data_IF_959559423280
#
_entry.id   IF_959559423280
#
_cell.length_a   1.000
_cell.length_b   1.000
_cell.length_c   1.000
_cell.angle_alpha   90.00
_cell.angle_beta   90.00
_cell.angle_gamma   90.00
#
_symmetry.space_group_name_H-M   'P 1'
#
loop_
_entity.id
_entity.type
_entity.pdbx_description
1 polymer ?
#
# COMPACT_ATOMS: atom_id res chain seq x y z
N UNK A 1 -7.09 8.79 -15.41
CA UNK A 1 -5.97 8.45 -15.27
C UNK A 1 -5.58 6.84 -15.40
N UNK A 2 -6.55 5.95 -15.51
CA UNK A 2 -6.54 4.61 -15.86
C UNK A 2 -6.64 4.01 -17.04
N UNK A 3 -7.27 4.59 -18.27
CA UNK A 3 -8.02 4.22 -19.51
C UNK A 3 -8.13 5.02 -20.68
N UNK A 4 -7.52 6.41 -20.53
CA UNK A 4 -7.68 6.88 -21.96
C UNK A 4 -6.83 7.58 -23.43
N UNK A 5 -6.04 6.57 -23.18
CA UNK A 5 -4.57 7.05 -24.56
C UNK A 5 -4.13 5.67 -24.87
N UNK A 6 -4.77 4.77 -24.58
CA UNK A 6 -3.85 3.27 -25.42
C UNK A 6 -2.58 2.92 -25.00
N UNK A 7 -2.21 3.93 -23.98
CA UNK A 7 -1.01 4.11 -23.33
C UNK A 7 -1.28 3.16 -21.35
N UNK A 8 -0.69 1.98 -21.54
CA UNK A 8 -0.84 1.44 -20.14
C UNK A 8 0.09 1.87 -19.21
N UNK A 9 -0.42 2.85 -18.20
CA UNK A 9 0.32 3.53 -17.23
C UNK A 9 0.45 2.66 -16.07
N UNK A 10 1.80 2.30 -15.36
CA UNK A 10 2.26 1.28 -14.62
C UNK A 10 2.35 2.41 -12.89
N UNK A 11 1.62 2.67 -11.95
CA UNK A 11 2.06 2.93 -10.98
C UNK A 11 3.08 1.83 -9.81
N UNK A 12 3.81 2.34 -9.19
CA UNK A 12 4.87 1.53 -9.31
C UNK A 12 5.05 1.94 -7.48
N UNK A 13 4.63 0.73 -6.44
CA UNK A 13 4.84 1.54 -4.58
C UNK A 13 6.03 0.87 -4.20
N UNK A 14 7.06 2.06 -3.89
CA UNK A 14 8.84 1.35 -4.06
C UNK A 14 8.61 0.77 -2.74
N UNK A 15 9.65 0.28 -2.37
CA UNK A 15 9.91 -0.83 -0.70
C UNK A 15 9.95 0.04 0.31
N UNK A 16 10.33 1.37 0.04
CA UNK A 16 10.44 1.81 1.45
C UNK A 16 9.26 2.71 1.70
N UNK A 17 8.04 2.63 0.93
CA UNK A 17 6.59 2.96 1.18
C UNK A 17 6.25 1.52 2.24
N UNK A 18 5.77 2.10 3.25
CA UNK A 18 4.85 1.04 4.25
C UNK A 18 3.49 0.00 3.21
N UNK A 19 3.72 -0.68 4.40
CA UNK A 19 2.29 -1.69 3.65
C UNK A 19 1.03 -1.57 3.64
N UNK A 20 0.21 -1.87 2.24
CA UNK A 20 -1.00 -1.19 2.71
C UNK A 20 -1.74 -1.51 4.26
N UNK A 21 -2.38 -0.51 4.58
CA UNK A 21 -2.53 -0.60 5.63
C UNK A 21 -4.14 -0.04 6.52
N UNK A 22 -4.66 0.84 5.19
CA UNK A 22 -5.78 0.82 5.42
C UNK A 22 -6.97 0.12 5.41
N UNK A 23 -7.82 0.47 6.73
CA UNK A 23 -8.74 -0.62 7.35
C UNK A 23 -10.48 -0.35 6.52
N UNK A 24 -11.35 -1.21 7.64
CA UNK A 24 -12.43 -0.30 7.68
C UNK A 24 -12.64 0.69 7.52
N UNK A 25 -11.99 1.28 8.45
CA UNK A 25 -12.80 2.73 8.70
C UNK A 25 -12.38 4.28 7.55
N UNK A 26 -11.24 3.78 7.27
CA UNK A 26 -10.97 4.66 5.73
C UNK A 26 -11.66 4.11 5.02
N UNK A 27 -11.64 2.84 4.96
CA UNK A 27 -12.17 2.49 3.09
C UNK A 27 -13.76 2.96 3.32
N UNK A 28 -14.67 2.77 4.28
CA UNK A 28 -15.95 3.11 4.88
C UNK A 28 -15.92 4.95 4.39
N UNK A 29 -15.52 5.61 5.30
CA UNK A 29 -15.16 6.93 5.06
C UNK A 29 -14.95 7.75 3.59
N UNK A 30 -13.98 6.62 2.87
CA UNK A 30 -14.05 7.24 0.82
C UNK A 30 -14.83 7.05 0.63
N UNK A 31 -15.40 5.58 0.49
CA UNK A 31 -16.86 5.87 -0.18
C UNK A 31 -18.07 5.97 0.20
N UNK A 32 -18.31 6.27 0.98
CA UNK A 32 -18.75 7.43 1.65
C UNK A 32 -19.15 8.87 1.46
N UNK A 33 -17.39 9.60 1.60
CA UNK A 33 -17.23 10.99 0.80
C UNK A 33 -18.05 11.04 -0.48
N UNK A 34 -17.50 9.87 -1.36
CA UNK A 34 -17.85 10.42 -3.02
C UNK A 34 -19.15 10.05 -2.91
N UNK A 35 -19.77 9.06 -2.16
CA UNK A 35 -21.65 8.99 -2.29
C UNK A 35 -22.28 10.24 -1.89
N UNK A 36 -22.01 10.67 -0.78
CA UNK A 36 -22.39 12.14 -0.31
C UNK A 36 -22.20 13.02 -1.59
N UNK A 37 -21.33 12.85 -2.48
CA UNK A 37 -20.83 13.69 -2.93
C UNK A 37 -21.40 13.65 -4.65
N UNK A 38 -22.11 12.64 -5.05
CA UNK A 38 -23.01 12.22 -6.19
C UNK A 38 -23.54 13.22 -6.99
N UNK A 39 -24.42 14.40 -6.24
CA UNK A 39 -24.88 15.24 -6.53
C UNK A 39 -23.65 17.14 -7.34
N UNK A 40 -22.83 16.48 -6.94
CA UNK A 40 -21.46 17.24 -6.81
C UNK A 40 -20.76 17.25 -8.80
N UNK A 41 -20.77 18.57 -9.01
CA UNK A 41 -20.19 18.31 -10.29
C UNK A 41 -18.83 17.73 -10.63
N UNK A 42 -17.69 17.85 -9.01
CA UNK A 42 -16.74 16.70 -9.12
C UNK A 42 -16.16 17.07 -7.38
N UNK A 43 -15.43 15.72 -7.44
CA UNK A 43 -15.17 15.35 -6.25
C UNK A 43 -13.65 14.91 -6.59
N UNK A 44 -12.87 15.66 -5.08
CA UNK A 44 -11.59 15.69 -5.13
C UNK A 44 -10.90 14.51 -4.04
N UNK A 45 -10.23 14.02 -4.47
CA UNK A 45 -9.72 12.71 -3.25
C UNK A 45 -8.08 12.77 -2.26
N UNK A 46 -8.04 14.49 -3.20
CA UNK A 46 -6.32 14.47 -2.43
C UNK A 46 -5.30 14.44 -3.69
N UNK A 47 -4.56 14.21 -2.74
CA UNK A 47 -3.31 14.58 -4.07
C UNK A 47 -2.03 13.09 -4.24
N UNK A 48 -1.80 12.67 -4.93
CA UNK A 48 -0.83 11.52 -5.92
C UNK A 48 0.55 12.64 -5.78
N UNK A 49 1.37 12.34 -5.42
CA UNK A 49 2.63 12.46 -6.01
C UNK A 49 3.72 11.68 -6.44
N UNK A 50 4.05 11.72 -7.60
CA UNK A 50 4.85 10.48 -8.56
C UNK A 50 6.16 11.23 -9.02
N UNK A 51 7.21 10.34 -9.38
CA UNK A 51 8.31 10.29 -9.93
C UNK A 51 8.26 9.78 -11.26
N UNK A 52 8.59 10.26 -12.02
CA UNK A 52 8.65 9.47 -13.59
C UNK A 52 9.86 8.59 -13.34
N UNK A 53 9.77 7.75 -13.51
CA UNK A 53 11.60 6.49 -13.82
C UNK A 53 11.16 6.04 -15.16
N UNK A 54 10.83 6.24 -16.03
CA UNK A 54 10.64 5.80 -17.36
C UNK A 54 8.90 6.25 -17.90
N UNK A 55 8.76 5.89 -19.50
CA UNK A 55 7.52 6.49 -19.92
C UNK A 55 6.57 6.46 -19.29
N UNK A 56 6.42 5.25 -19.24
CA UNK A 56 4.81 4.80 -18.53
C UNK A 56 4.97 4.25 -17.63
N UNK A 57 6.16 4.80 -16.67
CA UNK A 57 6.35 3.81 -15.22
C UNK A 57 6.88 5.40 -14.20
N UNK A 58 5.63 5.26 -13.35
CA UNK A 58 5.78 6.39 -12.20
C UNK A 58 5.94 6.02 -11.32
N UNK A 59 6.79 6.31 -10.02
CA UNK A 59 6.87 5.49 -8.90
C UNK A 59 6.38 6.74 -7.99
N UNK A 60 5.23 5.79 -6.95
CA UNK A 60 4.87 6.69 -5.99
C UNK A 60 5.16 7.26 -4.66
N UNK A 61 5.51 8.07 -4.91
CA UNK A 61 6.18 8.96 -3.43
C UNK A 61 5.69 9.58 -2.38
N UNK A 62 3.96 9.54 -2.53
CA UNK A 62 2.81 10.31 -1.84
C UNK A 62 1.63 9.76 -1.99
N UNK A 63 0.34 9.21 -1.16
CA UNK A 63 -0.67 9.15 -1.69
C UNK A 63 -0.90 7.21 -1.76
N UNK A 64 0.11 6.66 -1.36
CA UNK A 64 0.08 4.96 -2.04
C UNK A 64 -1.18 4.17 -1.16
N UNK A 65 -1.92 4.94 0.17
CA UNK A 65 -2.63 4.02 0.71
C UNK A 65 -3.76 4.12 -0.21
N UNK A 66 -4.34 6.16 -0.68
CA UNK A 66 -5.58 6.10 -1.07
C UNK A 66 -5.29 5.63 -3.06
N UNK A 67 -4.09 5.59 -3.51
CA UNK A 67 -3.91 5.01 -4.81
C UNK A 67 -4.30 3.37 -4.67
N UNK A 68 -4.13 2.33 -3.94
CA UNK A 68 -4.07 1.44 -3.83
C UNK A 68 -5.60 1.22 -3.07
N UNK A 69 -6.24 1.80 -2.62
CA UNK A 69 -7.58 1.99 -1.71
C UNK A 69 -8.42 2.48 -3.13
N UNK A 70 -8.49 3.38 -4.18
CA UNK A 70 -8.99 3.69 -5.27
C UNK A 70 -8.70 2.25 -6.34
N UNK A 71 -7.72 1.22 -6.12
CA UNK A 71 -7.70 0.28 -7.36
C UNK A 71 -8.54 -0.91 -6.26
N UNK A 72 -8.65 -1.09 -5.54
CA UNK A 72 -9.13 -1.74 -4.78
C UNK A 72 -10.91 -1.56 -4.84
N UNK A 73 -11.22 -0.25 -4.84
CA UNK A 73 -12.60 -0.02 -4.83
C UNK A 73 -13.03 -0.22 -6.23
N UNK A 74 -12.22 -0.18 -7.39
CA UNK A 74 -12.63 0.36 -8.75
C UNK A 74 -12.53 -1.66 -9.20
N UNK A 75 -11.98 -2.35 -8.42
CA UNK A 75 -12.00 -3.86 -8.75
C UNK A 75 -12.98 -4.37 -7.77
N UNK A 76 -13.90 -4.10 -6.81
CA UNK A 76 -14.95 -4.34 -6.00
C UNK A 76 -16.00 -4.35 -6.72
N UNK A 77 -16.37 -3.03 -7.67
CA UNK A 77 -17.18 -2.41 -8.23
C UNK A 77 -17.15 -3.52 -9.78
N UNK A 78 -16.41 -4.32 -10.10
CA UNK A 78 -15.85 -5.25 -11.28
C UNK A 78 -15.64 -4.40 -12.52
N UNK A 79 -14.76 -3.32 -12.13
CA UNK A 79 -13.91 -2.61 -13.58
C UNK A 79 -12.80 -3.55 -13.43
N UNK A 80 -12.45 -4.01 -15.06
CA UNK A 80 -11.57 -4.65 -15.65
C UNK A 80 -10.67 -3.92 -16.02
N UNK A 81 -10.86 -2.99 -16.55
CA UNK A 81 -9.99 -2.14 -17.88
C UNK A 81 -8.92 -1.22 -16.92
N UNK A 82 -8.55 -1.90 -15.53
CA UNK A 82 -7.17 -0.86 -14.78
C UNK A 82 -6.50 -2.29 -14.64
N UNK A 83 -6.32 -3.26 -15.14
CA UNK A 83 -5.76 -4.70 -15.22
C UNK A 83 -3.86 -4.01 -15.30
N UNK A 84 -3.09 -4.28 -14.54
CA UNK A 84 -1.60 -4.16 -14.08
C UNK A 84 -1.19 -2.42 -14.47
N UNK A 85 -2.16 -1.83 -13.72
CA UNK A 85 -1.77 -0.41 -13.69
C UNK A 85 -1.26 -0.05 -12.34
N UNK A 86 -1.51 -0.83 -11.44
CA UNK A 86 -0.75 -0.63 -10.08
C UNK A 86 0.16 -2.58 -10.20
N UNK A 87 1.75 -2.04 -8.60
CA UNK A 87 1.82 -3.42 -8.52
C UNK A 87 3.09 -2.45 -7.54
N UNK A 88 3.90 -3.28 -6.35
CA UNK A 88 4.30 -3.52 -5.55
C UNK A 88 6.15 -3.68 -5.61
N UNK A 89 6.73 -3.01 -5.60
CA UNK A 89 8.19 -2.86 -5.96
C UNK A 89 9.04 -4.10 -4.77
N UNK A 90 9.81 -5.34 -4.88
CA UNK A 90 9.89 -6.05 -4.28
C UNK A 90 9.14 -7.16 -3.03
N UNK A 91 8.37 -6.60 -3.37
CA UNK A 91 6.72 -7.36 -2.37
C UNK A 91 6.03 -8.32 -3.17
N UNK A 92 6.72 -9.41 -3.83
CA UNK A 92 6.20 -9.96 -4.92
C UNK A 92 4.55 -10.62 -3.93
N UNK A 93 4.20 -11.33 -2.98
CA UNK A 93 3.05 -11.32 -2.51
C UNK A 93 1.69 -9.97 -2.55
N UNK A 94 2.52 -8.90 -1.85
CA UNK A 94 1.44 -8.09 -2.33
C UNK A 94 1.17 -7.71 -4.02
N UNK A 95 2.15 -7.84 -4.68
CA UNK A 95 2.04 -7.44 -6.12
C UNK A 95 0.95 -8.53 -6.76
N UNK A 96 1.81 -9.74 -6.82
CA UNK A 96 0.02 -10.95 -7.05
C UNK A 96 -0.88 -10.62 -6.32
N UNK A 97 -1.03 -10.42 -5.19
CA UNK A 97 -2.56 -10.11 -4.40
C UNK A 97 -3.36 -8.85 -5.27
N UNK A 98 -2.52 -8.46 -5.71
CA UNK A 98 -3.33 -6.89 -6.59
C UNK A 98 -3.02 -7.64 -8.01
N UNK A 99 -2.47 -7.89 -8.89
CA UNK A 99 -2.66 -8.55 -10.33
C UNK A 99 -4.16 -9.83 -10.18
N UNK A 100 -3.98 -10.56 -9.60
CA UNK A 100 -5.04 -11.75 -9.34
C UNK A 100 -6.11 -11.13 -8.80
N UNK A 101 -6.71 -10.29 -7.90
CA UNK A 101 -7.53 -9.44 -7.66
C UNK A 101 -8.77 -9.15 -8.86
N UNK A 102 -10.01 -10.08 -8.59
CA UNK A 102 -10.61 -10.38 -7.04
C UNK A 102 -10.22 -11.88 -6.81
N UNK A 103 -9.56 -12.91 -7.80
CA UNK A 103 -9.21 -14.18 -7.56
C UNK A 103 -7.81 -14.35 -6.76
N UNK A 104 -8.12 -14.02 -5.62
CA UNK A 104 -6.84 -14.40 -4.66
C UNK A 104 -5.91 -15.75 -4.65
N UNK A 105 -4.78 -15.96 -4.94
CA UNK A 105 -3.87 -17.16 -4.70
C UNK A 105 -4.15 -17.66 -3.24
N UNK A 106 -3.64 -18.75 -3.01
CA UNK A 106 -2.88 -18.99 -1.83
C UNK A 106 -2.00 -18.34 -0.96
N UNK A 107 -1.26 -17.93 -1.52
CA UNK A 107 -0.44 -16.80 -0.79
C UNK A 107 -0.59 -15.54 -1.22
N UNK A 108 -1.05 -14.64 -0.21
CA UNK A 108 -2.18 -13.43 -0.76
C UNK A 108 -1.56 -12.64 0.48
N UNK A 109 -1.43 -10.93 0.13
CA UNK A 109 -1.32 -9.73 1.40
C UNK A 109 -2.60 -10.21 2.30
N UNK A 110 -3.01 -10.07 3.17
CA UNK A 110 -3.71 -10.01 4.22
C UNK A 110 -4.42 -9.15 4.03
N UNK A 111 -3.63 -7.52 4.06
CA UNK A 111 -4.15 -6.17 4.44
C UNK A 111 -4.94 -5.90 3.05
N UNK A 112 -4.34 -5.98 1.89
CA UNK A 112 -4.79 -6.13 0.61
C UNK A 112 -6.39 -6.57 0.32
N UNK A 113 -6.70 -8.11 0.71
CA UNK A 113 -7.26 -9.19 0.63
C UNK A 113 -8.80 -8.49 1.84
N UNK A 114 -8.45 -7.57 2.35
CA UNK A 114 -9.23 -7.29 3.95
C UNK A 114 -9.85 -6.06 3.66
N UNK A 115 -9.04 -5.07 3.24
CA UNK A 115 -9.68 -4.19 2.15
C UNK A 115 -10.12 -3.55 0.95
N UNK A 116 -10.26 -5.13 -0.12
CA UNK A 116 -11.18 -5.77 -0.58
C UNK A 116 -12.43 -6.27 -0.22
N UNK A 117 -12.63 -7.00 0.62
CA UNK A 117 -13.48 -7.31 1.56
C UNK A 117 -14.46 -6.05 1.92
N UNK A 118 -13.98 -5.13 2.50
CA UNK A 118 -14.21 -3.94 3.53
C UNK A 118 -15.26 -3.15 1.94
N UNK A 119 -14.28 -2.82 1.20
CA UNK A 119 -14.65 -2.60 0.13
C UNK A 119 -15.83 -2.59 -0.64
N UNK A 120 -16.36 -4.11 -0.52
CA UNK A 120 -17.47 -4.92 -0.93
C UNK A 120 -18.51 -4.76 0.10
N UNK A 121 -18.08 -4.73 1.47
CA UNK A 121 -18.98 -4.22 2.52
C UNK A 121 -19.62 -3.04 2.16
N UNK A 122 -18.47 -2.12 2.04
CA UNK A 122 -19.14 -0.76 2.16
C UNK A 122 -19.88 -0.33 1.03
N UNK A 123 -20.07 -0.44 -0.01
CA UNK A 123 -20.01 -0.62 -1.21
C UNK A 123 -21.98 -0.96 -0.88
N UNK A 124 -21.73 -2.16 -0.46
CA UNK A 124 -23.56 -2.51 -0.57
C UNK A 124 -23.92 -1.91 0.33
N UNK A 125 -23.47 -1.19 1.89
CA UNK A 125 -24.16 -0.83 3.26
C UNK A 125 -24.10 0.72 3.06
N UNK A 126 -23.71 1.29 1.81
CA UNK A 126 -24.00 2.91 1.70
C UNK A 126 -24.46 2.83 -0.44
N UNK A 127 -24.30 2.42 -0.90
CA UNK A 127 -24.66 2.80 -2.14
C UNK A 127 -26.09 1.58 -2.31
N UNK A 128 -25.95 0.65 -1.64
CA UNK A 128 -27.08 -1.03 -1.84
C UNK A 128 -26.70 -1.33 -2.84
N UNK A 129 -27.74 -2.56 -3.12
CA UNK A 129 -27.45 -3.43 -3.50
C UNK A 129 -28.57 -3.50 -5.67
N UNK A 130 -28.76 -1.99 -5.26
CA UNK A 130 -29.75 -2.24 -6.56
C UNK A 130 -28.96 -1.33 -7.73
N UNK A 131 -28.96 -2.25 -8.76
CA UNK A 131 -28.01 -1.77 -9.93
C UNK A 131 -27.99 -0.51 -10.69
N UNK A 132 -29.24 0.24 -10.54
CA UNK A 132 -29.05 1.69 -11.07
C UNK A 132 -28.16 2.40 -10.04
N UNK A 133 -28.53 2.59 -8.87
CA UNK A 133 -26.99 3.07 -7.82
C UNK A 133 -25.82 2.57 -7.81
N UNK A 134 -25.56 1.59 -8.38
CA UNK A 134 -24.23 1.12 -8.04
C UNK A 134 -23.70 1.33 -9.89
N UNK A 135 -24.68 1.59 -10.62
CA UNK A 135 -24.37 2.16 -12.11
C UNK A 135 -23.91 3.74 -12.05
N UNK A 136 -24.99 4.19 -10.89
CA UNK A 136 -24.53 5.94 -10.83
C UNK A 136 -23.39 5.43 -10.22
N UNK A 137 -23.08 5.05 -9.02
CA UNK A 137 -22.14 5.50 -8.09
C UNK A 137 -20.42 5.07 -9.16
N UNK A 138 -20.63 4.04 -9.82
CA UNK A 138 -19.52 4.00 -10.82
C UNK A 138 -19.58 4.90 -11.92
N UNK A 139 -20.57 5.51 -12.61
CA UNK A 139 -20.40 6.30 -13.35
C UNK A 139 -19.77 8.11 -12.53
N UNK A 140 -19.96 8.47 -11.65
CA UNK A 140 -19.26 9.41 -11.01
C UNK A 140 -17.80 9.04 -10.36
N UNK A 141 -17.91 7.83 -9.85
CA UNK A 141 -16.78 7.40 -9.51
C UNK A 141 -15.23 7.48 -10.37
N UNK A 142 -15.52 7.21 -11.57
CA UNK A 142 -14.96 6.78 -12.65
C UNK A 142 -15.11 8.36 -13.48
N UNK A 143 -15.94 9.10 -13.74
CA UNK A 143 -15.66 10.67 -14.37
C UNK A 143 -16.06 11.38 -13.48
N UNK A 144 -16.18 11.90 -12.16
CA UNK A 144 -16.26 12.73 -11.28
C UNK A 144 -15.51 13.17 -10.25
N UNK A 145 -14.90 11.92 -10.18
CA UNK A 145 -13.71 11.58 -8.89
C UNK A 145 -12.30 12.20 -9.41
N UNK A 146 -11.65 12.97 -9.03
CA UNK A 146 -10.05 13.63 -9.31
C UNK A 146 -9.21 13.55 -8.24
N UNK A 147 -8.22 13.06 -8.79
CA UNK A 147 -7.01 12.84 -8.13
C UNK A 147 -5.64 14.30 -8.67
N UNK A 148 -5.11 14.95 -7.83
CA UNK A 148 -4.35 15.90 -8.13
C UNK A 148 -3.27 15.09 -8.33
N UNK A 149 -2.84 14.78 -9.51
CA UNK A 149 -1.45 14.15 -9.57
C UNK A 149 -0.58 15.14 -9.93
N UNK A 150 0.47 14.95 -8.84
CA UNK A 150 1.65 15.86 -9.21
C UNK A 150 2.73 14.64 -9.33
N UNK A 151 3.73 15.54 -10.25
CA UNK A 151 4.87 14.80 -10.58
C UNK A 151 5.92 15.65 -10.37
N UNK A 152 7.06 15.10 -9.64
CA UNK A 152 8.40 15.53 -8.82
C UNK A 152 8.93 15.50 -10.18
N UNK A 153 9.71 17.07 -10.49
CA UNK A 153 10.96 16.76 -11.29
C UNK A 153 11.52 16.28 -11.48
N UNK A 154 12.60 16.06 -12.88
CA UNK A 154 13.85 15.02 -12.75
C UNK A 154 14.96 15.60 -11.90
N UNK A 155 15.05 16.69 -11.87
CA UNK A 155 16.24 17.29 -11.53
C UNK A 155 16.20 17.70 -10.04
N UNK A 156 14.74 16.96 -9.02
CA UNK A 156 14.73 17.65 -7.77
C UNK A 156 15.44 16.43 -7.49
N UNK A 157 16.55 16.51 -6.10
CA UNK A 157 17.11 15.62 -5.37
C UNK A 157 15.52 14.61 -4.76
N UNK A 158 14.90 13.89 -4.84
CA UNK A 158 14.16 12.87 -4.46
C UNK A 158 14.52 13.06 -2.74
N UNK A 159 15.28 13.03 -2.00
CA UNK A 159 15.71 12.75 -0.72
C UNK A 159 15.21 13.76 0.15
N UNK A 160 16.00 14.85 -0.35
CA UNK A 160 15.27 16.47 -0.11
C UNK A 160 14.01 16.78 0.13
N UNK A 161 13.25 16.32 -1.50
CA UNK A 161 12.03 16.01 -1.53
C UNK A 161 11.60 15.51 -0.31
N UNK A 162 11.69 14.42 0.31
CA UNK A 162 10.74 13.81 1.68
C UNK A 162 11.35 14.61 2.72
N UNK A 163 12.90 15.09 2.60
CA UNK A 163 12.76 15.82 4.37
C UNK A 163 11.78 17.07 4.20
N UNK A 164 11.55 17.70 3.01
CA UNK A 164 10.59 18.69 2.75
C UNK A 164 9.12 18.37 3.14
N UNK A 165 8.39 17.64 2.50
CA UNK A 165 7.35 16.85 2.15
C UNK A 165 7.02 16.20 3.74
N UNK A 166 7.81 15.81 4.49
CA UNK A 166 8.11 15.70 5.94
C UNK A 166 7.91 16.69 6.84
N UNK A 167 7.82 17.95 7.02
CA UNK A 167 8.23 18.99 7.47
C UNK A 167 6.78 19.62 7.16
N UNK A 168 5.40 18.94 6.56
CA UNK A 168 4.03 19.50 6.48
C UNK A 168 3.16 18.75 6.87
N UNK A 169 3.41 17.63 7.87
CA UNK A 169 2.23 16.95 8.18
C UNK A 169 2.21 15.51 8.08
N UNK A 170 2.14 14.87 7.28
CA UNK A 170 2.06 13.17 7.44
C UNK A 170 3.38 12.63 7.16
N UNK A 171 4.23 12.85 8.03
CA UNK A 171 5.55 12.17 8.11
C UNK A 171 5.49 10.99 7.37
N UNK A 172 6.28 10.73 6.14
CA UNK A 172 7.41 9.70 6.47
C UNK A 172 8.21 9.13 7.20
N UNK A 173 8.24 8.30 8.33
CA UNK A 173 8.70 8.53 9.83
C UNK A 173 10.15 8.48 9.37
N UNK A 174 11.02 8.38 10.01
CA UNK A 174 13.03 8.74 10.20
C UNK A 174 13.20 7.48 9.46
N UNK A 175 12.36 6.17 9.96
CA UNK A 175 13.42 4.62 9.60
C UNK A 175 12.76 4.87 7.98
N UNK A 176 11.72 5.00 7.43
CA UNK A 176 11.22 5.09 6.21
C UNK A 176 12.19 5.64 5.45
N UNK A 177 13.05 6.96 5.68
CA UNK A 177 14.03 7.28 4.62
C UNK A 177 15.62 6.87 5.07
N UNK A 178 15.50 5.91 6.10
CA UNK A 178 16.44 4.94 6.02
C UNK A 178 16.63 4.10 5.94
N UNK A 179 15.08 3.27 5.64
CA UNK A 179 14.78 1.89 4.85
C UNK A 179 15.22 2.34 3.07
N UNK A 180 14.93 3.62 2.61
CA UNK A 180 15.05 4.02 0.87
C UNK A 180 16.47 4.26 1.09
N UNK A 181 17.20 4.96 1.24
CA UNK A 181 18.78 4.88 1.80
C UNK A 181 19.78 3.46 1.60
N UNK A 182 18.91 2.48 2.68
CA UNK A 182 19.97 1.22 2.56
C UNK A 182 19.33 0.25 1.24
N UNK A 183 17.82 0.58 1.20
CA UNK A 183 17.48 -0.35 -0.29
C UNK A 183 18.10 0.54 -1.58
N UNK A 184 18.81 1.22 -1.67
CA UNK A 184 19.64 1.66 -2.71
C UNK A 184 20.58 0.65 -3.18
N UNK A 185 21.59 0.66 -2.34
CA UNK A 185 22.26 -0.58 -1.95
C UNK A 185 22.02 -1.85 -2.67
N UNK A 186 20.24 -2.53 -2.44
CA UNK A 186 20.42 -3.65 -2.75
C UNK A 186 19.40 -3.68 -4.34
N UNK A 187 19.73 -2.63 -5.13
CA UNK A 187 19.56 -2.45 -6.49
C UNK A 187 20.28 -3.46 -7.28
N UNK A 188 19.09 -3.89 -7.86
CA UNK A 188 20.02 -5.72 -8.90
C UNK A 188 19.64 -6.84 -8.32
N UNK A 189 19.59 -6.61 -7.12
CA UNK A 189 19.60 -8.18 -6.37
C UNK A 189 17.73 -8.05 -5.59
N UNK A 190 16.95 -8.48 -6.27
CA UNK A 190 15.59 -8.87 -6.28
C UNK A 190 15.62 -9.77 -4.43
N UNK A 191 16.28 -10.95 -4.50
CA UNK A 191 16.08 -11.77 -3.17
C UNK A 191 16.40 -11.23 -1.96
N UNK A 192 17.55 -10.10 -2.43
CA UNK A 192 18.55 -9.53 -1.56
C UNK A 192 17.26 -8.00 -0.89
N UNK A 193 16.45 -7.76 -1.60
CA UNK A 193 15.40 -6.73 -1.27
C UNK A 193 14.24 -7.17 -1.02
N UNK A 194 14.09 -8.22 -1.09
CA UNK A 194 12.35 -9.20 -0.33
C UNK A 194 12.82 -9.45 0.83
N UNK A 195 14.23 -9.88 0.95
CA UNK A 195 14.55 -10.38 2.26
C UNK A 195 15.15 -9.14 3.46
N UNK A 196 15.11 -8.20 2.66
CA UNK A 196 15.67 -6.45 3.88
C UNK A 196 13.76 -5.63 3.83
N UNK A 197 13.57 -6.56 3.10
CA UNK A 197 12.46 -5.84 3.60
C UNK A 197 11.40 -6.47 4.50
N UNK A 198 11.29 -7.99 4.48
CA UNK A 198 10.56 -8.89 5.12
C UNK A 198 11.12 -8.38 6.95
N UNK A 199 12.42 -8.09 7.26
CA UNK A 199 13.60 -8.31 8.45
C UNK A 199 13.01 -6.55 8.86
N UNK A 200 12.94 -5.71 7.80
CA UNK A 200 12.35 -4.53 8.13
C UNK A 200 11.32 -4.19 8.62
N UNK A 201 10.05 -4.73 8.10
CA UNK A 201 9.05 -4.73 8.66
C UNK A 201 8.95 -5.36 9.58
N UNK A 202 9.44 -6.60 10.24
CA UNK A 202 9.18 -7.49 11.05
C UNK A 202 10.12 -6.76 12.36
N UNK A 203 10.96 -5.52 12.16
CA UNK A 203 11.62 -4.91 13.24
C UNK A 203 10.94 -3.18 13.36
N UNK A 204 10.25 -3.26 12.32
CA UNK A 204 9.96 -1.67 12.62
C UNK A 204 8.23 -2.11 13.33
N UNK A 205 7.34 -3.30 13.41
CA UNK A 205 6.88 -3.74 14.42
C UNK A 205 6.78 -3.61 15.65
N UNK A 206 6.90 -2.30 16.43
CA UNK A 206 7.19 -1.74 17.81
C UNK A 206 6.00 -1.75 19.09
N UNK A 207 5.14 -2.19 17.91
CA UNK A 207 3.56 -2.07 18.83
C UNK A 207 2.94 -3.11 20.06
N UNK A 208 3.81 -3.97 19.58
CA UNK A 208 3.46 -5.23 20.62
C UNK A 208 5.04 -5.55 21.37
N UNK A 209 5.33 -6.45 22.40
CA UNK A 209 6.54 -6.94 23.05
C UNK A 209 6.39 -8.24 22.53
N UNK A 210 7.49 -8.68 22.52
CA UNK A 210 7.82 -9.74 21.34
C UNK A 210 7.35 -10.92 21.79
N UNK A 211 7.40 -10.54 23.31
CA UNK A 211 6.18 -12.52 24.23
C UNK A 211 5.05 -11.88 24.10
N UNK A 212 4.19 -11.33 23.39
CA UNK A 212 2.72 -11.36 23.39
C UNK A 212 2.70 -11.99 21.55
N UNK A 213 3.06 -11.26 20.88
CA UNK A 213 3.27 -12.27 19.73
C UNK A 213 3.55 -13.52 19.32
N UNK A 214 4.42 -13.80 19.92
CA UNK A 214 4.45 -15.49 19.85
C UNK A 214 4.25 -16.37 20.59
N UNK A 215 2.97 -17.02 20.54
CA UNK A 215 2.38 -17.93 21.47
C UNK A 215 3.22 -19.24 21.70
N UNK A 216 4.51 -19.43 21.31
CA UNK A 216 5.44 -20.70 21.49
C UNK A 216 6.77 -19.99 21.76
N UNK A 217 7.02 -19.09 22.93
CA UNK A 217 8.27 -18.61 22.91
C UNK A 217 9.30 -19.66 23.55
N UNK A 218 8.79 -20.90 23.94
CA UNK A 218 9.66 -21.94 24.16
C UNK A 218 10.43 -22.28 23.31
N UNK A 219 10.04 -22.22 22.22
CA UNK A 219 10.69 -23.05 21.12
C UNK A 219 12.08 -21.48 20.12
N UNK A 220 12.03 -20.37 20.74
CA UNK A 220 12.86 -19.42 20.36
C UNK A 220 13.85 -18.85 21.24
N UNK A 221 13.12 -19.30 22.70
CA UNK A 221 14.15 -18.41 23.63
C UNK A 221 14.54 -19.67 24.54
N UNK A 222 13.86 -21.03 23.95
CA UNK A 222 14.24 -21.98 25.16
C UNK A 222 13.13 -22.29 26.93
N UNK A 223 13.17 -22.92 27.62
CA UNK A 223 12.17 -23.18 28.15
C UNK A 223 11.99 -22.58 29.73
N UNK A 224 12.50 -21.51 29.87
CA UNK A 224 12.59 -20.42 30.47
C UNK A 224 12.76 -19.39 30.42
N UNK A 225 12.03 -18.47 30.23
CA UNK A 225 12.43 -17.04 29.77
C UNK A 225 13.32 -16.18 31.20
N UNK A 226 12.79 -16.93 32.34
CA UNK A 226 14.16 -16.44 33.77
C UNK A 226 15.43 -16.34 33.61
N UNK A 227 15.80 -17.45 32.59
CA UNK A 227 17.00 -17.89 32.82
C UNK A 227 17.80 -17.48 31.49
N UNK A 228 17.40 -16.69 30.82
CA UNK A 228 17.71 -16.00 29.54
C UNK A 228 18.45 -14.57 29.54
N UNK A 229 19.51 -14.60 29.32
CA UNK A 229 20.36 -13.26 29.27
C UNK A 229 21.04 -13.00 28.32
N UNK A 230 20.75 -12.00 27.37
CA UNK A 230 21.71 -11.85 25.83
C UNK A 230 22.61 -10.68 26.66
N UNK A 231 23.78 -11.65 26.44
CA UNK A 231 25.05 -10.80 26.91
C UNK A 231 25.72 -9.92 25.49
N UNK A 232 25.20 -10.67 24.29
CA UNK A 232 25.85 -9.64 22.97
C UNK A 232 24.91 -10.44 22.14
N UNK A 233 25.04 -9.48 20.84
CA UNK A 233 23.50 -10.24 19.39
C UNK A 233 24.11 -11.34 19.01
N UNK A 234 25.31 -11.54 19.08
CA UNK A 234 26.16 -12.71 18.65
C UNK A 234 25.09 -14.42 19.31
N UNK A 235 24.53 -14.13 20.34
CA UNK A 235 24.29 -14.93 21.72
C UNK A 235 22.63 -15.25 20.85
N UNK A 236 21.90 -14.69 19.80
CA UNK A 236 20.37 -15.33 19.39
C UNK A 236 20.69 -16.61 18.58
N UNK A 237 20.28 -17.52 19.41
CA UNK A 237 20.21 -18.89 18.32
C UNK A 237 19.62 -18.84 17.02
N UNK A 238 20.22 -18.90 16.01
CA UNK A 238 20.30 -19.26 14.89
C UNK A 238 19.24 -20.34 14.59
N UNK A 239 18.19 -20.03 14.07
CA UNK A 239 17.10 -21.38 13.83
C UNK A 239 17.55 -21.52 12.30
N UNK A 240 18.04 -22.93 12.71
CA UNK A 240 18.44 -24.31 11.98
C UNK A 240 17.06 -24.52 11.38
#
# INVERSE_FOLDING_TARGET
>A
YFSNSGVSILYKIPIYQRNYAWGREEIYALIKDVHDSLEKSVYYIGTLVTYKRDENIFEVIDGQQRLTTIYIILKALGIETIANCLTYSARKVSAMTIEKMPKFGEEKDKGIVDGFNYAKEAIKDIVGEKKADIDAFKDFFLNKVHIIHYRVPKDVDLNHYFEVMNSRGEQLEKHEIVKAKLSEQLIGDEDAMEKFSRIWEACSDMSFYIQQKLPEMTTVFGKTMEDFVIESFDEFPSSN
#
